data_IF_869186247972
#
_entry.id   IF_869186247972
#
_cell.length_a   1.000
_cell.length_b   1.000
_cell.length_c   1.000
_cell.angle_alpha   90.00
_cell.angle_beta   90.00
_cell.angle_gamma   90.00
#
_symmetry.space_group_name_H-M   'P 1'
#
loop_
_entity.id
_entity.type
_entity.pdbx_description
1 polymer ?
#
# COMPACT_ATOMS: atom_id res chain seq x y z
N UNK A 1 -10.24 31.22 -18.29
CA UNK A 1 -9.89 30.88 -17.05
C UNK A 1 -9.78 29.59 -16.91
N UNK A 2 -8.58 29.36 -15.39
CA UNK A 2 -8.08 28.00 -15.18
C UNK A 2 -8.84 27.68 -14.23
N UNK A 3 -9.54 26.47 -14.35
CA UNK A 3 -10.76 25.66 -13.62
C UNK A 3 -9.80 25.48 -12.24
N UNK A 4 -10.04 26.11 -11.01
CA UNK A 4 -9.83 25.81 -9.82
C UNK A 4 -10.15 24.00 -9.65
N UNK A 5 -9.61 23.13 -9.03
CA UNK A 5 -10.02 22.45 -8.61
C UNK A 5 -9.74 21.85 -7.12
N UNK A 6 -10.54 21.50 -6.31
CA UNK A 6 -10.28 21.67 -4.86
C UNK A 6 -10.28 19.95 -4.54
N UNK A 7 -8.85 19.65 -3.89
CA UNK A 7 -8.52 18.07 -3.44
C UNK A 7 -8.27 17.97 -1.90
N UNK A 8 -8.51 17.20 -1.40
CA UNK A 8 -7.89 16.70 0.10
C UNK A 8 -6.51 16.73 0.23
N UNK A 9 -6.19 15.49 -0.71
CA UNK A 9 -4.42 15.47 -0.69
C UNK A 9 -3.92 15.59 -2.54
N UNK A 10 -3.00 16.21 -2.62
CA UNK A 10 -2.34 16.09 -3.99
C UNK A 10 -0.93 15.35 -4.06
N UNK A 11 -0.86 14.62 -4.14
CA UNK A 11 0.58 14.35 -4.67
C UNK A 11 1.16 14.73 -6.16
N UNK A 12 2.07 15.48 -5.87
CA UNK A 12 2.72 15.95 -7.22
C UNK A 12 4.42 15.59 -7.47
N UNK A 13 4.69 15.79 -8.72
CA UNK A 13 6.08 15.15 -9.08
C UNK A 13 6.70 13.98 -9.49
N UNK A 14 5.12 12.76 -9.06
CA UNK A 14 6.08 11.37 -9.09
C UNK A 14 5.84 11.10 -10.37
N UNK A 15 6.50 9.96 -10.43
CA UNK A 15 6.17 8.67 -12.02
C UNK A 15 5.04 8.41 -11.46
N UNK A 16 3.71 8.10 -12.00
CA UNK A 16 3.01 7.28 -12.32
C UNK A 16 2.47 5.96 -13.22
N UNK A 17 2.82 4.60 -12.04
CA UNK A 17 1.94 3.41 -12.78
C UNK A 17 0.99 3.46 -12.91
N UNK A 18 -0.26 3.56 -13.28
CA UNK A 18 -1.66 3.27 -13.61
C UNK A 18 -1.94 2.23 -13.31
N UNK A 19 -1.06 1.05 -13.86
CA UNK A 19 -1.37 -0.12 -13.55
C UNK A 19 -2.79 -0.84 -14.59
N UNK A 20 -3.40 -0.23 -15.42
CA UNK A 20 -4.52 -0.41 -15.96
C UNK A 20 -4.49 -0.39 -17.66
N UNK A 21 -2.97 -0.71 -17.84
CA UNK A 21 -2.97 -0.74 -19.79
C UNK A 21 -2.97 0.96 -20.14
N UNK A 22 -2.47 1.65 -19.23
CA UNK A 22 -1.93 3.18 -19.56
C UNK A 22 -0.70 3.30 -19.17
N UNK A 23 -0.65 4.34 -20.36
CA UNK A 23 1.02 4.97 -20.54
C UNK A 23 1.26 5.56 -18.93
N UNK A 24 2.54 5.25 -18.40
CA UNK A 24 3.60 5.80 -17.55
C UNK A 24 3.77 7.20 -17.32
N UNK A 25 3.12 8.03 -16.44
CA UNK A 25 2.99 9.30 -16.74
C UNK A 25 4.00 9.86 -15.62
N UNK A 26 4.76 10.55 -16.54
CA UNK A 26 6.03 11.15 -15.72
C UNK A 26 5.79 12.42 -15.07
N UNK A 27 6.42 12.93 -14.32
CA UNK A 27 6.35 14.13 -13.66
C UNK A 27 4.89 14.27 -13.46
N UNK A 28 4.35 13.66 -12.81
CA UNK A 28 2.73 13.54 -12.70
C UNK A 28 2.17 13.93 -11.57
N UNK A 29 0.80 14.42 -11.11
CA UNK A 29 0.15 14.27 -10.20
C UNK A 29 -1.26 13.51 -9.79
N UNK A 30 -1.65 13.38 -8.77
CA UNK A 30 -2.70 12.46 -8.40
C UNK A 30 -3.40 13.65 -7.36
N UNK A 31 -4.72 13.92 -7.79
CA UNK A 31 -5.53 14.20 -7.02
C UNK A 31 -6.44 13.64 -5.85
N UNK A 32 -6.73 13.72 -4.42
CA UNK A 32 -7.86 12.96 -4.02
C UNK A 32 -8.45 13.34 -3.29
N UNK A 33 -9.84 13.41 -3.50
CA UNK A 33 -11.15 14.28 -3.13
C UNK A 33 -11.98 12.92 -2.11
N UNK A 34 -12.60 13.12 -1.13
CA UNK A 34 -13.51 12.44 -0.39
C UNK A 34 -12.92 10.79 -0.70
N UNK A 35 -11.73 10.39 -0.15
CA UNK A 35 -10.98 8.90 -0.17
C UNK A 35 -10.97 8.37 -1.87
N UNK A 36 -11.46 9.25 -2.37
CA UNK A 36 -11.11 9.05 -4.15
C UNK A 36 -10.40 9.57 -4.68
N UNK A 37 -9.48 8.75 -5.97
CA UNK A 37 -8.92 9.64 -6.94
C UNK A 37 -9.84 10.60 -7.55
N UNK A 38 -9.52 11.87 -7.92
CA UNK A 38 -10.69 12.69 -8.41
C UNK A 38 -9.70 12.88 -9.73
N UNK A 39 -8.55 12.75 -9.65
CA UNK A 39 -8.06 13.66 -11.53
C UNK A 39 -6.72 13.28 -10.91
N UNK A 40 -6.26 12.43 -11.95
CA UNK A 40 -5.05 12.26 -12.53
C UNK A 40 -4.09 12.76 -13.70
N UNK A 41 -3.09 13.06 -13.73
CA UNK A 41 -2.66 13.51 -15.17
C UNK A 41 -0.95 14.48 -14.98
N UNK A 42 -0.38 14.70 -16.28
CA UNK A 42 0.97 14.81 -16.22
C UNK A 42 0.62 16.47 -15.26
N UNK A 43 2.34 16.88 -14.70
CA UNK A 43 2.34 18.41 -13.94
C UNK A 43 2.42 19.28 -15.68
N UNK A 44 1.18 19.46 -16.67
CA UNK A 44 1.27 21.02 -17.28
C UNK A 44 0.32 21.86 -16.75
N UNK A 45 0.90 23.21 -16.64
CA UNK A 45 0.59 24.20 -16.29
C UNK A 45 -1.45 24.25 -16.09
N UNK A 46 -1.82 24.23 -16.55
CA UNK A 46 -3.63 24.46 -17.24
C UNK A 46 -4.47 23.63 -15.54
N UNK A 47 -3.78 22.69 -14.20
CA UNK A 47 -4.66 22.78 -13.44
C UNK A 47 -3.88 23.65 -12.33
N UNK A 48 -4.83 24.38 -11.56
CA UNK A 48 -4.66 24.85 -10.12
C UNK A 48 -5.09 24.30 -9.45
N UNK A 49 -4.81 23.30 -8.97
CA UNK A 49 -5.26 22.41 -7.74
C UNK A 49 -4.75 22.91 -6.59
N UNK A 50 -5.71 23.53 -5.60
CA UNK A 50 -5.62 23.68 -4.30
C UNK A 50 -6.18 22.49 -3.57
N UNK A 51 -5.19 22.09 -2.86
CA UNK A 51 -5.55 20.80 -1.41
C UNK A 51 -4.90 21.39 -0.16
N UNK A 52 -5.83 20.55 0.43
CA UNK A 52 -5.67 20.84 2.13
C UNK A 52 -4.26 19.96 2.69
N UNK A 53 -3.66 19.11 2.13
CA UNK A 53 -1.99 18.54 2.07
C UNK A 53 -1.48 18.35 0.40
N UNK A 54 -0.46 18.79 0.41
CA UNK A 54 0.57 18.60 -0.74
C UNK A 54 1.36 17.48 -0.34
N UNK A 55 1.94 16.53 -1.03
CA UNK A 55 2.90 15.54 -1.07
C UNK A 55 3.90 15.66 -2.13
N UNK A 56 5.33 15.86 -2.15
CA UNK A 56 6.31 16.23 -3.04
C UNK A 56 6.23 14.76 -3.47
N UNK A 57 6.34 14.23 -4.40
CA UNK A 57 6.80 12.80 -5.02
C UNK A 57 8.19 12.94 -5.64
N UNK A 58 8.55 13.64 -5.85
CA UNK A 58 10.05 14.07 -6.61
C UNK A 58 11.04 12.63 -6.52
N UNK A 59 11.37 12.26 -7.43
CA UNK A 59 11.96 11.13 -7.64
C UNK A 59 11.48 9.35 -6.80
N UNK A 60 10.54 9.82 -6.67
CA UNK A 60 9.20 8.47 -6.09
C UNK A 60 8.19 8.22 -7.31
N UNK A 61 7.62 6.95 -7.04
CA UNK A 61 6.89 6.12 -8.23
C UNK A 61 5.64 6.24 -7.00
N UNK A 62 4.59 6.86 -7.77
CA UNK A 62 3.23 6.22 -7.17
C UNK A 62 2.36 5.33 -8.13
N UNK A 63 1.86 4.25 -7.44
CA UNK A 63 1.76 2.65 -8.29
C UNK A 63 0.15 2.44 -7.23
N UNK A 64 -1.15 1.61 -7.60
CA UNK A 64 -1.74 1.81 -6.70
C UNK A 64 -1.66 0.73 -5.11
N UNK A 65 -2.35 0.37 -4.40
CA UNK A 65 -1.28 -0.13 -3.39
C UNK A 65 -1.65 -1.64 -3.57
N UNK A 66 -0.62 -2.16 -2.99
CA UNK A 66 -0.12 -4.09 -3.16
C UNK A 66 -1.46 -4.75 -2.37
N UNK A 67 -2.08 -5.39 -3.36
CA UNK A 67 -3.51 -6.36 -2.33
C UNK A 67 -2.83 -7.67 -1.85
N UNK A 68 -2.51 -7.98 -0.76
CA UNK A 68 -2.06 -9.20 -0.59
C UNK A 68 -2.92 -10.62 -0.11
N UNK A 69 -3.34 -11.19 -1.38
CA UNK A 69 -4.66 -12.20 -1.13
C UNK A 69 -4.14 -12.92 0.00
N UNK A 70 -3.22 -13.55 0.43
CA UNK A 70 -3.48 -14.74 1.22
C UNK A 70 -2.01 -14.42 2.53
N UNK A 71 -2.47 -14.44 3.38
CA UNK A 71 -2.10 -14.63 4.95
C UNK A 71 -2.28 -14.75 5.89
N UNK A 72 -1.36 -15.25 6.79
CA UNK A 72 -1.56 -15.81 8.08
C UNK A 72 -1.23 -14.55 9.00
N UNK A 73 -2.11 -14.05 9.21
CA UNK A 73 -0.87 -12.79 10.50
C UNK A 73 -0.78 -13.08 11.46
N UNK A 74 -0.99 -13.67 12.41
CA UNK A 74 -0.68 -13.59 13.84
C UNK A 74 0.96 -14.42 13.47
N UNK A 75 1.29 -15.35 12.20
CA UNK A 75 2.51 -16.82 12.31
C UNK A 75 3.53 -15.21 12.29
N UNK A 76 3.44 -14.05 12.16
CA UNK A 76 4.25 -13.08 12.32
C UNK A 76 5.26 -13.39 13.29
N UNK A 77 4.94 -13.58 14.44
CA UNK A 77 5.53 -14.51 15.84
C UNK A 77 5.69 -15.17 15.57
N UNK A 78 5.95 -16.16 14.59
CA UNK A 78 6.80 -17.64 14.07
C UNK A 78 7.96 -17.37 13.64
N UNK A 79 8.31 -16.11 12.82
CA UNK A 79 8.98 -15.35 11.43
C UNK A 79 10.52 -16.16 12.32
N UNK A 80 10.84 -17.06 11.81
CA UNK A 80 12.32 -17.77 11.80
C UNK A 80 12.57 -18.51 12.67
N UNK A 81 11.40 -19.62 13.16
CA UNK A 81 11.38 -20.84 14.04
C UNK A 81 11.73 -21.99 13.84
N UNK A 82 11.05 -22.20 12.30
CA UNK A 82 11.48 -23.52 11.44
C UNK A 82 11.51 -22.70 10.07
N UNK A 83 12.78 -23.11 9.88
CA UNK A 83 13.33 -22.99 8.23
C UNK A 83 13.65 -24.42 7.75
N UNK A 84 13.91 -24.34 6.82
CA UNK A 84 14.31 -25.73 6.03
C UNK A 84 14.07 -27.18 6.26
N UNK A 85 12.83 -27.05 6.74
CA UNK A 85 12.03 -28.61 6.72
C UNK A 85 10.82 -29.29 5.73
N UNK A 86 10.98 -30.38 5.65
CA UNK A 86 9.52 -30.76 5.00
C UNK A 86 8.50 -29.95 5.61
N UNK A 87 7.35 -30.43 4.38
CA UNK A 87 6.43 -29.73 4.76
C UNK A 87 5.56 -30.62 6.11
N UNK A 88 5.19 -31.53 6.21
CA UNK A 88 4.38 -32.40 7.03
C UNK A 88 5.39 -32.17 8.51
N UNK A 89 6.87 -32.14 8.40
CA UNK A 89 7.54 -31.76 10.15
C UNK A 89 6.81 -30.10 10.61
N UNK A 90 7.57 -29.35 9.73
CA UNK A 90 6.69 -27.72 9.77
C UNK A 90 5.47 -27.95 10.06
N UNK A 91 4.43 -28.76 9.42
CA UNK A 91 3.07 -28.06 9.85
C UNK A 91 2.83 -29.47 10.95
N UNK A 92 3.15 -30.36 11.30
CA UNK A 92 2.13 -31.18 11.87
C UNK A 92 3.66 -31.20 13.91
N UNK A 93 4.82 -30.84 13.06
CA UNK A 93 5.52 -30.85 14.77
C UNK A 93 6.14 -29.71 15.00
N UNK A 94 6.39 -28.92 14.04
CA UNK A 94 6.10 -26.83 14.52
C UNK A 94 4.87 -26.34 14.57
N UNK A 95 4.47 -25.76 13.73
CA UNK A 95 3.16 -25.02 13.28
C UNK A 95 2.19 -24.93 14.20
N UNK A 96 1.53 -25.79 14.06
CA UNK A 96 0.09 -26.35 14.57
C UNK A 96 0.23 -26.55 15.91
N UNK A 97 1.31 -27.27 16.85
CA UNK A 97 2.01 -27.06 18.00
C UNK A 97 1.75 -25.83 18.32
N UNK A 98 2.56 -24.57 17.92
CA UNK A 98 3.12 -23.75 18.47
C UNK A 98 1.11 -22.60 17.82
N UNK A 99 0.55 -22.61 16.85
CA UNK A 99 -0.86 -22.02 17.02
C UNK A 99 -1.67 -22.39 17.90
N UNK A 100 -1.66 -24.16 18.69
CA UNK A 100 -3.00 -24.69 19.62
C UNK A 100 -2.11 -23.43 20.92
N UNK A 101 -0.97 -22.75 20.95
CA UNK A 101 -0.72 -22.43 22.24
C UNK A 101 -1.37 -20.89 22.01
N UNK A 102 -1.67 -20.34 20.72
CA UNK A 102 -1.76 -19.31 20.71
C UNK A 102 -3.21 -18.48 21.17
N UNK A 103 -2.84 -17.20 22.30
CA UNK A 103 -4.24 -16.84 22.73
C UNK A 103 -4.50 -15.47 22.10
N UNK A 104 -6.01 -14.73 22.75
CA UNK A 104 -5.83 -13.47 21.85
C UNK A 104 -5.32 -12.25 21.95
N UNK A 105 -4.39 -12.57 22.48
CA UNK A 105 -3.47 -11.09 23.07
C UNK A 105 -2.06 -11.75 21.73
N UNK A 106 -1.58 -12.98 21.58
CA UNK A 106 -0.78 -13.12 20.71
C UNK A 106 -1.32 -12.83 19.20
N UNK A 107 -2.29 -13.11 19.08
CA UNK A 107 -3.29 -12.81 17.89
C UNK A 107 -2.87 -11.53 17.35
N UNK A 108 -4.11 -10.42 18.37
CA UNK A 108 -3.85 -9.23 18.48
C UNK A 108 -2.04 -8.45 18.26
N UNK A 109 -1.52 -8.89 19.25
CA UNK A 109 -0.22 -8.05 19.10
C UNK A 109 0.44 -9.06 17.72
N UNK A 110 0.16 -10.14 17.16
CA UNK A 110 1.18 -10.53 16.06
C UNK A 110 0.46 -9.96 14.37
N UNK A 111 -0.81 -9.84 14.76
CA UNK A 111 -1.01 -8.66 13.52
C UNK A 111 -0.46 -6.94 13.68
N UNK A 112 -0.52 -6.47 14.47
CA UNK A 112 0.48 -5.19 14.81
C UNK A 112 1.95 -5.00 13.82
N UNK A 113 2.62 -6.03 14.40
CA UNK A 113 4.05 -6.68 13.66
C UNK A 113 3.90 -6.91 11.67
#
# INVERSE_FOLDING_TARGET
MSLLTEADILVHNCTILPMNGEEIIQKGFIAITDGKISHIGKATKALSVQAKRTLNGQGKVALPGLVNCHTHVAMTLFRGIAEDRPFDEWWEETIWPLEQKLERSHIYNGALL
#
